data_IF_868900534842
#
_entry.id   IF_868900534842
#
_cell.length_a   1.000
_cell.length_b   1.000
_cell.length_c   1.000
_cell.angle_alpha   90.00
_cell.angle_beta   90.00
_cell.angle_gamma   90.00
#
_symmetry.space_group_name_H-M   'P 1'
#
loop_
_entity.id
_entity.type
_entity.pdbx_description
1 polymer ?
#
# COMPACT_ATOMS: atom_id res chain seq x y z
N UNK A 1 -19.77 -17.19 26.20
CA UNK A 1 -21.07 -17.45 26.29
C UNK A 1 -22.04 -16.58 27.08
N UNK A 2 -21.99 -15.80 27.72
CA UNK A 2 -23.08 -14.17 27.52
C UNK A 2 -22.73 -13.13 26.79
N UNK A 3 -21.34 -12.91 26.32
CA UNK A 3 -21.45 -12.26 25.06
C UNK A 3 -21.24 -12.43 24.14
N UNK A 4 -21.27 -13.61 23.91
CA UNK A 4 -21.10 -14.61 22.52
C UNK A 4 -22.81 -14.89 22.03
N UNK A 5 -23.78 -14.81 22.94
CA UNK A 5 -25.14 -15.34 22.26
C UNK A 5 -25.22 -14.07 21.87
N UNK A 6 -24.75 -12.49 22.54
CA UNK A 6 -25.08 -11.34 22.40
C UNK A 6 -25.02 -11.04 21.08
N UNK A 7 -23.16 -11.61 20.48
CA UNK A 7 -23.09 -10.59 19.69
C UNK A 7 -23.50 -11.24 18.58
N UNK A 8 -23.80 -12.91 18.77
CA UNK A 8 -24.43 -13.64 17.77
C UNK A 8 -25.85 -13.30 17.29
N UNK A 9 -26.90 -12.76 18.35
CA UNK A 9 -27.97 -12.67 18.22
C UNK A 9 -28.24 -10.99 17.39
N UNK A 10 -27.36 -9.83 17.73
CA UNK A 10 -26.87 -8.62 16.98
C UNK A 10 -26.80 -8.81 15.70
N UNK A 11 -25.61 -9.50 15.39
CA UNK A 11 -25.19 -10.33 13.87
C UNK A 11 -26.52 -11.00 13.20
N UNK A 12 -27.41 -11.87 14.47
CA UNK A 12 -28.39 -12.53 12.94
C UNK A 12 -29.69 -11.48 12.80
N UNK A 13 -29.58 -10.13 13.38
CA UNK A 13 -30.76 -9.29 13.13
C UNK A 13 -30.39 -8.45 12.03
N UNK A 14 -29.11 -8.20 12.32
CA UNK A 14 -28.51 -6.95 11.03
C UNK A 14 -27.62 -8.18 9.92
N UNK A 15 -27.59 -9.37 9.60
CA UNK A 15 -26.77 -10.18 9.14
C UNK A 15 -26.98 -9.43 7.45
N UNK A 16 -27.68 -9.43 6.99
CA UNK A 16 -27.81 -8.69 6.10
C UNK A 16 -27.13 -7.70 5.37
N UNK A 17 -27.28 -6.28 6.19
CA UNK A 17 -26.34 -5.38 6.16
C UNK A 17 -25.00 -5.25 6.37
N UNK A 18 -24.48 -6.42 7.34
CA UNK A 18 -23.25 -6.64 8.02
C UNK A 18 -22.43 -7.23 6.68
N UNK A 19 -23.03 -8.58 5.93
CA UNK A 19 -22.73 -9.49 4.57
C UNK A 19 -22.51 -8.88 3.45
N UNK A 20 -24.06 -7.28 3.07
CA UNK A 20 -23.18 -6.15 2.34
C UNK A 20 -22.14 -5.16 2.46
N UNK A 21 -21.84 -5.05 3.43
CA UNK A 21 -20.79 -4.60 4.24
C UNK A 21 -19.47 -5.09 3.99
N UNK A 22 -19.35 -6.56 4.29
CA UNK A 22 -18.25 -7.56 3.96
C UNK A 22 -18.14 -7.80 2.42
N UNK A 23 -18.64 -7.99 1.81
CA UNK A 23 -18.73 -8.30 0.41
C UNK A 23 -18.12 -6.76 -0.51
N UNK A 24 -18.68 -6.00 -0.09
CA UNK A 24 -18.63 -4.73 -0.83
C UNK A 24 -16.97 -4.61 -0.10
N UNK A 25 -16.65 -4.68 1.09
CA UNK A 25 -14.99 -4.03 1.13
C UNK A 25 -13.83 -5.51 0.72
N UNK A 26 -14.78 -6.87 0.55
CA UNK A 26 -13.97 -8.01 -0.24
C UNK A 26 -13.99 -6.84 -1.90
N UNK A 27 -14.60 -6.68 -2.45
CA UNK A 27 -14.51 -6.43 -3.81
C UNK A 27 -13.78 -5.10 -3.82
N UNK A 28 -13.56 -4.15 -3.25
CA UNK A 28 -12.74 -2.73 -2.58
C UNK A 28 -11.35 -2.96 -2.59
N UNK A 29 -10.96 -4.54 -1.54
CA UNK A 29 -9.70 -4.96 -1.38
C UNK A 29 -9.24 -5.35 -2.80
N UNK A 30 -10.21 -6.38 -3.45
CA UNK A 30 -9.72 -7.30 -4.42
C UNK A 30 -9.52 -5.91 -5.92
N UNK A 31 -10.28 -4.66 -5.67
CA UNK A 31 -9.87 -3.97 -7.09
C UNK A 31 -9.08 -2.71 -6.51
N UNK A 32 -8.17 -2.53 -5.81
CA UNK A 32 -6.78 -2.11 -5.50
C UNK A 32 -5.61 -2.57 -5.27
N UNK A 33 -6.00 -4.12 -4.69
CA UNK A 33 -4.78 -4.84 -4.86
C UNK A 33 -4.54 -5.43 -6.51
N UNK A 34 -5.52 -5.14 -7.44
CA UNK A 34 -5.66 -5.60 -8.67
C UNK A 34 -4.80 -4.74 -9.41
N UNK A 35 -4.55 -3.42 -9.27
CA UNK A 35 -3.55 -2.59 -9.48
C UNK A 35 -2.19 -2.73 -9.61
N UNK A 36 -1.73 -3.16 -8.35
CA UNK A 36 -0.34 -3.07 -8.28
C UNK A 36 0.34 -4.33 -9.41
N UNK A 37 -0.11 -5.57 -9.69
CA UNK A 37 0.55 -6.40 -10.56
C UNK A 37 0.38 -5.96 -12.00
N UNK A 38 -0.68 -5.09 -12.55
CA UNK A 38 -1.17 -4.63 -13.66
C UNK A 38 -0.36 -2.96 -13.93
N UNK A 39 0.56 -2.61 -13.03
CA UNK A 39 1.09 -1.22 -13.47
C UNK A 39 2.04 -1.69 -14.76
N UNK A 40 2.83 -2.45 -14.69
CA UNK A 40 3.92 -2.63 -15.73
C UNK A 40 2.55 -2.75 -17.48
N UNK A 41 1.79 -3.12 -17.25
CA UNK A 41 0.76 -3.80 -18.60
C UNK A 41 0.26 -2.45 -19.02
N UNK A 42 0.02 -1.70 -17.87
CA UNK A 42 -1.12 -0.20 -17.70
C UNK A 42 -0.13 1.04 -18.50
N UNK A 43 1.71 1.06 -18.31
CA UNK A 43 2.45 1.41 -18.79
C UNK A 43 2.14 1.01 -20.43
N UNK A 44 2.70 -0.19 -20.46
CA UNK A 44 2.83 -0.53 -21.86
C UNK A 44 1.91 -0.29 -22.82
N UNK A 45 0.36 -0.65 -22.19
CA UNK A 45 -0.92 -0.42 -23.12
C UNK A 45 -1.14 1.29 -23.30
N UNK A 46 -0.32 2.28 -22.59
CA UNK A 46 -0.28 3.68 -22.93
C UNK A 46 0.58 4.40 -23.15
N UNK A 47 1.64 3.31 -23.62
CA UNK A 47 3.04 3.71 -24.12
C UNK A 47 3.81 4.70 -23.22
N UNK A 48 3.34 4.97 -21.85
CA UNK A 48 3.90 5.84 -21.18
C UNK A 48 5.26 5.28 -20.28
N UNK A 49 5.48 6.72 -19.29
CA UNK A 49 6.73 6.36 -18.93
C UNK A 49 5.92 5.56 -17.47
N UNK A 50 6.65 5.55 -16.46
CA UNK A 50 6.46 4.96 -14.79
C UNK A 50 6.37 6.11 -14.35
N UNK A 51 6.63 7.18 -13.93
CA UNK A 51 6.27 8.24 -13.92
C UNK A 51 5.02 8.96 -13.93
N UNK A 52 4.47 8.86 -15.08
CA UNK A 52 3.23 9.29 -15.32
C UNK A 52 1.90 7.98 -14.61
N UNK A 53 2.54 6.91 -15.01
CA UNK A 53 1.66 5.75 -14.39
C UNK A 53 1.51 6.53 -12.65
N UNK A 54 2.69 6.60 -12.29
CA UNK A 54 3.18 6.79 -10.52
C UNK A 54 2.03 8.30 -10.32
N UNK A 55 2.00 9.35 -11.50
CA UNK A 55 1.21 10.60 -11.31
C UNK A 55 -0.38 10.02 -11.16
N UNK A 56 -0.87 8.66 -12.17
CA UNK A 56 -2.40 8.40 -12.44
C UNK A 56 -2.65 8.09 -10.87
N UNK A 57 -1.60 6.69 -10.18
CA UNK A 57 -2.23 6.18 -8.71
C UNK A 57 -2.05 7.49 -7.96
N UNK A 58 -1.46 8.60 -8.01
CA UNK A 58 -1.74 8.89 -6.92
C UNK A 58 -2.75 10.47 -6.98
N UNK A 59 -3.15 10.30 -8.21
CA UNK A 59 -4.87 11.41 -8.35
C UNK A 59 -5.80 9.93 -7.82
N UNK A 60 -5.29 8.81 -8.19
CA UNK A 60 -6.45 8.20 -7.60
C UNK A 60 -6.67 8.19 -5.76
N UNK A 61 -5.16 7.80 -5.34
CA UNK A 61 -5.24 8.16 -3.72
C UNK A 61 -5.85 9.76 -3.06
N UNK A 62 -5.47 10.47 -3.83
CA UNK A 62 -6.09 12.14 -4.18
C UNK A 62 -7.23 11.90 -3.93
N UNK A 63 -8.22 11.68 -4.80
CA UNK A 63 -10.09 10.76 -5.20
C UNK A 63 -10.24 10.48 -4.02
N UNK A 64 -9.39 9.44 -3.56
CA UNK A 64 -9.90 8.93 -2.26
C UNK A 64 -9.99 9.08 -0.83
N UNK A 65 -9.20 10.43 -0.72
CA UNK A 65 -9.53 10.90 0.52
C UNK A 65 -10.26 12.10 0.66
N UNK A 66 -10.64 12.58 -0.72
CA UNK A 66 -11.78 13.41 -0.86
C UNK A 66 -13.09 13.00 -1.09
N UNK A 67 -12.86 11.50 -1.29
CA UNK A 67 -14.19 10.76 -1.26
C UNK A 67 -14.85 10.48 -0.01
N UNK A 68 -13.53 10.33 1.03
CA UNK A 68 -13.54 9.69 2.40
C UNK A 68 -14.18 11.19 3.56
N UNK A 69 -13.26 12.28 2.78
CA UNK A 69 -13.90 13.36 3.93
C UNK A 69 -15.29 14.00 3.21
N UNK A 70 -15.97 13.50 2.10
CA UNK A 70 -17.50 13.54 1.78
C UNK A 70 -18.18 12.56 2.06
N UNK A 71 -18.12 11.68 2.69
CA UNK A 71 -18.24 10.21 2.83
C UNK A 71 -19.57 10.43 3.63
N UNK A 72 -19.35 11.11 4.34
CA UNK A 72 -19.99 11.28 5.83
C UNK A 72 -21.26 11.95 5.32
N UNK A 73 -21.65 12.56 4.54
CA UNK A 73 -22.94 13.23 3.95
C UNK A 73 -23.73 12.28 3.25
N UNK A 74 -23.49 11.33 3.13
CA UNK A 74 -24.37 10.20 2.59
C UNK A 74 -24.74 9.08 3.73
N UNK A 75 -24.37 9.31 4.78
CA UNK A 75 -25.16 8.49 5.46
C UNK A 75 -26.16 7.96 5.80
N UNK A 76 -27.20 9.05 5.74
CA UNK A 76 -28.26 8.50 5.25
C UNK A 76 -29.14 8.15 4.43
N UNK A 77 -28.21 8.06 2.88
CA UNK A 77 -28.52 7.03 2.15
C UNK A 77 -27.46 6.34 1.69
N UNK A 78 -27.00 5.36 2.82
CA UNK A 78 -25.94 4.72 2.86
C UNK A 78 -25.97 3.41 1.81
N UNK A 79 -26.97 3.07 1.93
CA UNK A 79 -27.40 2.02 0.54
C UNK A 79 -27.16 2.18 -0.62
N UNK A 80 -27.40 3.08 -0.91
CA UNK A 80 -28.18 3.71 -2.69
C UNK A 80 -26.31 4.10 -2.57
N UNK A 81 -25.56 5.19 -1.86
CA UNK A 81 -24.26 5.10 -2.28
C UNK A 81 -23.20 4.52 -2.61
N UNK A 82 -23.75 3.44 -1.70
CA UNK A 82 -22.51 2.38 -1.97
C UNK A 82 -23.17 1.28 -2.74
N UNK A 83 -23.97 1.45 -3.10
CA UNK A 83 -25.01 0.18 -4.46
C UNK A 83 -24.21 1.13 -5.44
N UNK A 84 -24.14 2.73 -5.64
CA UNK A 84 -23.88 3.59 -7.08
C UNK A 84 -22.17 3.32 -7.10
N UNK A 85 -21.35 3.90 -5.78
CA UNK A 85 -19.98 4.03 -5.71
C UNK A 85 -19.35 2.21 -6.10
N UNK A 86 -19.86 1.03 -5.69
CA UNK A 86 -19.68 -0.35 -6.24
C UNK A 86 -19.80 -0.26 -7.83
N UNK A 87 -20.75 0.46 -8.35
CA UNK A 87 -21.15 0.09 -9.95
C UNK A 87 -20.13 0.58 -10.59
N UNK A 88 -19.90 2.37 -10.06
CA UNK A 88 -18.47 2.93 -10.68
C UNK A 88 -18.00 2.10 -11.10
N UNK A 89 -17.19 1.59 -9.73
CA UNK A 89 -15.71 1.13 -9.64
C UNK A 89 -15.32 0.43 -10.49
N UNK A 90 -16.68 -0.75 -10.44
CA UNK A 90 -17.17 -1.91 -11.64
C UNK A 90 -16.77 -1.72 -12.85
N UNK A 91 -18.05 -0.37 -13.57
CA UNK A 91 -17.45 0.42 -14.75
C UNK A 91 -16.21 0.88 -15.18
N UNK A 92 -15.47 1.76 -13.98
CA UNK A 92 -13.99 1.95 -14.09
C UNK A 92 -13.35 0.81 -14.51
N UNK A 93 -13.37 -0.47 -13.98
CA UNK A 93 -12.38 -1.56 -14.47
C UNK A 93 -12.84 -2.21 -15.62
N UNK A 94 -13.89 -2.11 -15.94
CA UNK A 94 -14.23 -2.75 -17.34
C UNK A 94 -13.59 -1.17 -18.33
N UNK A 95 -13.21 -0.39 -18.06
CA UNK A 95 -12.91 0.77 -19.14
C UNK A 95 -11.63 0.92 -19.08
N UNK A 96 -10.76 0.58 -17.69
CA UNK A 96 -8.82 0.63 -18.24
C UNK A 96 -8.56 -0.04 -18.86
N UNK A 97 -9.04 -1.08 -19.91
CA UNK A 97 -8.38 -1.78 -20.79
C UNK A 97 -8.71 -1.32 -22.22
N UNK A 98 -9.40 -0.27 -22.22
CA UNK A 98 -9.90 0.40 -23.49
C UNK A 98 -8.88 1.82 -23.21
N UNK A 99 -8.44 2.39 -22.13
CA UNK A 99 -7.94 3.85 -21.83
C UNK A 99 -6.57 3.66 -22.49
N UNK A 100 -6.02 3.86 -23.95
CA UNK A 100 -4.82 3.93 -24.29
C UNK A 100 -4.25 5.41 -24.06
N UNK A 101 -4.88 6.48 -23.70
CA UNK A 101 -4.23 7.83 -22.87
C UNK A 101 -4.42 7.67 -21.51
N UNK A 102 -2.59 8.30 -21.07
CA UNK A 102 -2.49 8.42 -19.78
C UNK A 102 -4.03 9.65 -19.03
N UNK A 103 -3.69 10.35 -19.61
CA UNK A 103 -5.15 11.17 -19.20
C UNK A 103 -6.49 10.73 -18.49
N UNK A 104 -7.08 9.64 -19.63
CA UNK A 104 -8.35 9.12 -20.07
C UNK A 104 -7.85 8.29 -18.65
N UNK A 105 -6.92 7.47 -18.56
CA UNK A 105 -6.46 6.59 -17.44
C UNK A 105 -6.56 6.84 -16.05
N UNK A 106 -5.93 8.59 -16.11
CA UNK A 106 -5.74 9.29 -14.70
C UNK A 106 -7.00 9.84 -14.12
N UNK A 107 -8.30 9.92 -15.07
CA UNK A 107 -9.59 10.60 -14.98
C UNK A 107 -10.56 9.01 -14.09
N UNK A 108 -10.20 8.15 -15.01
CA UNK A 108 -10.86 6.94 -14.51
C UNK A 108 -10.16 6.42 -13.04
N UNK A 109 -9.29 6.52 -12.86
CA UNK A 109 -8.39 6.18 -11.17
C UNK A 109 -9.03 7.25 -10.55
N UNK A 110 -9.27 8.63 -10.98
CA UNK A 110 -9.48 9.55 -9.70
C UNK A 110 -10.88 9.15 -9.55
N UNK A 111 -12.08 8.46 -10.64
CA UNK A 111 -13.41 8.33 -10.42
C UNK A 111 -13.62 7.47 -9.23
N UNK A 112 -12.60 5.93 -10.02
CA UNK A 112 -12.87 5.19 -8.72
C UNK A 112 -12.52 5.10 -7.33
N UNK A 113 -11.14 6.47 -7.43
CA UNK A 113 -10.64 6.97 -6.06
C UNK A 113 -11.44 6.92 -5.09
N UNK A 114 -12.43 8.59 -5.49
CA UNK A 114 -13.45 9.19 -5.44
C UNK A 114 -14.91 8.02 -4.83
N UNK A 115 -15.42 6.94 -5.12
CA UNK A 115 -16.06 6.13 -4.97
C UNK A 115 -15.26 5.22 -4.08
N UNK A 116 -14.34 4.68 -4.06
CA UNK A 116 -13.71 3.90 -2.74
C UNK A 116 -13.62 4.95 -1.75
N UNK A 117 -13.09 6.29 -1.21
CA UNK A 117 -13.01 6.71 -0.35
C UNK A 117 -14.95 6.91 -0.07
N UNK A 118 -15.59 7.22 -0.57
CA UNK A 118 -17.06 7.28 -0.23
C UNK A 118 -17.59 5.64 0.43
N UNK A 119 -16.95 4.72 -0.14
CA UNK A 119 -17.97 3.30 0.15
C UNK A 119 -16.62 3.25 1.86
N UNK A 120 -15.60 3.42 1.72
CA UNK A 120 -14.82 3.21 2.99
C UNK A 120 -15.46 3.72 4.01
N UNK A 121 -15.65 5.32 4.03
CA UNK A 121 -16.47 6.12 4.79
C UNK A 121 -17.44 5.53 5.46
N UNK A 122 -18.62 5.36 3.90
CA UNK A 122 -20.36 4.78 4.74
C UNK A 122 -20.16 3.60 5.22
N UNK A 123 -19.71 2.61 5.17
CA UNK A 123 -19.60 1.07 5.82
C UNK A 123 -19.28 1.45 7.20
N UNK A 124 -18.19 1.92 7.45
CA UNK A 124 -17.31 1.90 8.39
C UNK A 124 -17.58 2.92 9.37
N UNK A 125 -18.77 3.81 9.02
CA UNK A 125 -19.84 5.17 9.29
C UNK A 125 -20.80 4.16 10.39
N UNK A 126 -21.26 2.94 9.08
CA UNK A 126 -22.60 2.53 9.07
C UNK A 126 -22.35 1.58 10.17
N UNK A 127 -20.93 0.63 10.26
CA UNK A 127 -21.15 -0.41 11.13
C UNK A 127 -21.08 0.16 12.71
N UNK A 128 -19.93 0.92 12.70
CA UNK A 128 -20.08 1.77 13.98
C UNK A 128 -21.43 1.90 14.46
N UNK A 129 -22.43 2.90 13.62
CA UNK A 129 -23.75 3.12 14.42
C UNK A 129 -24.49 1.89 14.47
N UNK A 130 -24.65 0.71 13.81
CA UNK A 130 -25.40 -0.50 14.12
C UNK A 130 -24.44 -1.03 15.26
N UNK A 131 -23.12 -1.46 15.50
CA UNK A 131 -22.59 -2.31 16.29
C UNK A 131 -22.65 -1.57 17.78
N UNK A 132 -22.09 -0.46 17.89
CA UNK A 132 -21.86 0.77 18.87
C UNK A 132 -20.85 0.17 19.63
N UNK A 133 -21.31 0.01 20.65
CA UNK A 133 -19.86 -0.38 21.95
C UNK A 133 -19.05 -2.22 21.43
N UNK A 134 -20.39 -2.68 20.69
CA UNK A 134 -19.71 -4.01 20.21
C UNK A 134 -19.13 -3.66 18.66
N UNK A 135 -18.48 -2.78 18.38
CA UNK A 135 -18.22 -2.23 16.67
C UNK A 135 -17.06 -2.98 16.47
N UNK A 136 -16.11 -3.11 17.44
CA UNK A 136 -14.54 -3.16 17.06
C UNK A 136 -14.45 -4.57 16.55
N UNK A 137 -15.02 -5.66 16.55
CA UNK A 137 -14.93 -7.25 16.09
C UNK A 137 -15.56 -6.81 14.51
N UNK A 138 -16.58 -6.18 14.44
CA UNK A 138 -17.30 -6.27 13.29
C UNK A 138 -16.31 -5.34 12.38
N UNK A 139 -15.88 -4.60 12.81
CA UNK A 139 -14.78 -3.62 11.97
C UNK A 139 -13.74 -4.88 11.82
N UNK A 140 -12.89 -5.10 12.48
CA UNK A 140 -11.87 -6.16 12.52
C UNK A 140 -12.39 -7.09 11.15
N UNK A 141 -13.60 -7.73 11.61
CA UNK A 141 -14.22 -9.17 10.48
C UNK A 141 -14.01 -7.67 8.94
N UNK A 142 -14.74 -6.51 8.91
CA UNK A 142 -14.97 -5.75 7.89
C UNK A 142 -13.87 -6.01 6.71
N UNK A 143 -12.68 -5.22 7.58
CA UNK A 143 -11.08 -5.24 7.28
C UNK A 143 -10.51 -6.74 6.89
N UNK A 144 -10.63 -7.33 7.62
CA UNK A 144 -10.54 -8.76 7.30
C UNK A 144 -10.77 -9.64 5.75
N UNK A 145 -12.00 -9.31 5.49
CA UNK A 145 -12.77 -9.43 4.00
C UNK A 145 -11.73 -8.20 3.19
N UNK A 146 -11.41 -6.99 3.61
CA UNK A 146 -10.60 -6.05 2.51
C UNK A 146 -8.98 -7.42 2.36
N UNK A 147 -8.43 -7.76 3.26
CA UNK A 147 -7.38 -8.30 3.11
C UNK A 147 -7.28 -9.70 2.49
N UNK A 148 -8.82 -10.26 2.55
CA UNK A 148 -9.18 -11.19 1.74
C UNK A 148 -9.31 -11.32 0.24
N UNK A 149 -10.02 -9.71 -0.10
CA UNK A 149 -10.28 -9.84 -1.32
C UNK A 149 -8.62 -9.15 -2.43
N UNK A 150 -7.85 -8.02 -1.44
CA UNK A 150 -6.43 -8.19 -1.50
C UNK A 150 -5.48 -9.48 -2.04
N UNK A 151 -5.61 -10.46 -0.98
CA UNK A 151 -4.87 -11.73 -1.44
C UNK A 151 -5.41 -12.85 -2.40
N UNK A 152 -7.09 -12.61 -3.06
CA UNK A 152 -7.13 -12.86 -4.58
C UNK A 152 -6.84 -12.19 -5.27
N UNK A 153 -6.69 -10.86 -5.76
CA UNK A 153 -6.47 -10.11 -6.56
C UNK A 153 -5.11 -10.34 -7.25
N UNK A 154 -3.91 -10.62 -6.75
CA UNK A 154 -2.86 -11.08 -7.58
C UNK A 154 -3.12 -12.53 -7.93
N UNK A 155 -4.16 -13.57 -7.66
CA UNK A 155 -4.23 -14.95 -8.46
C UNK A 155 -5.51 -14.93 -9.47
N UNK A 156 -6.19 -13.73 -9.43
CA UNK A 156 -6.88 -13.71 -10.97
C UNK A 156 -5.85 -12.50 -11.59
N UNK A 157 -5.03 -11.90 -11.34
CA UNK A 157 -4.74 -11.29 -12.48
C UNK A 157 -3.10 -11.67 -13.01
N UNK A 158 -2.15 -12.33 -12.39
CA UNK A 158 -1.24 -13.56 -12.85
C UNK A 158 -1.85 -14.43 -14.26
N UNK A 159 -2.48 -15.05 -14.35
CA UNK A 159 -2.13 -15.87 -15.71
C UNK A 159 -2.50 -15.06 -17.03
N UNK A 160 -3.10 -13.46 -16.71
CA UNK A 160 -2.99 -12.44 -17.57
C UNK A 160 -2.96 -11.68 -17.72
N UNK A 161 -1.22 -11.56 -17.14
CA UNK A 161 -0.35 -10.42 -17.43
C UNK A 161 0.73 -10.86 -18.70
N UNK A 162 1.18 -9.93 -19.43
CA UNK A 162 1.87 -10.14 -20.89
C UNK A 162 3.21 -10.04 -20.32
N UNK A 163 4.04 -11.21 -20.45
CA UNK A 163 5.43 -10.89 -20.89
C UNK A 163 5.98 -10.60 -21.71
N UNK A 164 4.94 -9.82 -23.16
CA UNK A 164 5.70 -9.43 -24.55
C UNK A 164 6.10 -7.63 -24.38
N UNK A 165 5.38 -7.33 -23.14
CA UNK A 165 5.87 -5.62 -22.56
C UNK A 165 7.62 -6.08 -22.17
N UNK A 166 8.00 -7.09 -21.74
CA UNK A 166 9.17 -6.94 -20.99
C UNK A 166 10.35 -7.63 -22.24
N UNK A 167 9.66 -7.44 -23.26
CA UNK A 167 10.45 -8.74 -24.61
C UNK A 167 10.27 -7.48 -25.65
N UNK A 168 10.18 -6.10 -25.89
CA UNK A 168 10.19 -5.00 -26.89
C UNK A 168 11.88 -4.74 -26.82
N UNK A 169 12.46 -5.32 -28.06
CA UNK A 169 13.68 -5.02 -28.59
C UNK A 169 14.69 -5.68 -27.53
N UNK A 170 14.96 -7.00 -27.68
CA UNK A 170 16.66 -7.45 -28.22
C UNK A 170 16.13 -9.16 -28.56
N UNK A 171 16.60 -9.44 -29.27
CA UNK A 171 17.50 -11.08 -29.83
C UNK A 171 18.43 -11.17 -29.11
N UNK A 172 19.35 -9.50 -28.22
CA UNK A 172 20.38 -9.66 -27.52
C UNK A 172 20.06 -10.61 -26.18
N UNK A 173 20.88 -11.61 -25.74
CA UNK A 173 20.93 -11.87 -24.19
C UNK A 173 19.93 -10.84 -23.44
N UNK A 174 18.83 -11.79 -22.53
CA UNK A 174 18.34 -11.25 -21.69
C UNK A 174 18.24 -10.31 -20.27
N UNK A 175 20.03 -10.11 -20.03
CA UNK A 175 20.59 -9.33 -19.01
C UNK A 175 20.95 -8.14 -19.34
N UNK A 176 20.98 -7.87 -20.93
CA UNK A 176 20.89 -6.03 -21.13
C UNK A 176 19.82 -5.10 -21.14
N UNK A 177 18.45 -6.12 -20.99
CA UNK A 177 17.18 -4.77 -20.79
C UNK A 177 16.59 -4.54 -19.61
N UNK A 178 17.19 -5.51 -18.30
CA UNK A 178 17.03 -5.28 -16.95
C UNK A 178 17.58 -3.81 -16.62
N UNK A 179 19.33 -4.29 -17.30
CA UNK A 179 20.11 -3.09 -16.88
C UNK A 179 19.28 -1.63 -17.60
N UNK A 180 18.33 -1.46 -18.21
CA UNK A 180 17.90 0.27 -18.86
C UNK A 180 16.52 0.55 -17.75
N UNK A 181 16.04 -0.86 -16.66
CA UNK A 181 15.30 -0.48 -15.66
C UNK A 181 16.15 0.12 -14.72
N UNK A 182 17.23 -0.64 -14.25
CA UNK A 182 18.21 0.07 -13.53
C UNK A 182 18.88 1.04 -13.62
N UNK A 183 18.73 1.50 -15.10
CA UNK A 183 18.89 3.09 -15.35
C UNK A 183 18.36 4.14 -15.05
N UNK A 184 16.60 3.99 -15.09
CA UNK A 184 16.19 4.72 -15.15
C UNK A 184 15.89 5.55 -14.08
N UNK A 185 16.33 4.88 -12.60
CA UNK A 185 16.82 5.26 -11.39
C UNK A 185 17.76 5.74 -10.71
N UNK A 186 18.66 5.99 -11.84
CA UNK A 186 20.00 6.57 -12.16
C UNK A 186 20.00 7.91 -12.85
N UNK A 187 20.71 8.68 -12.66
CA UNK A 187 20.65 10.02 -13.28
C UNK A 187 21.73 9.64 -14.84
N UNK A 188 21.30 9.83 -16.07
CA UNK A 188 21.86 10.13 -16.99
C UNK A 188 23.45 10.33 -17.13
N UNK A 189 24.47 9.02 -17.33
CA UNK A 189 25.60 9.67 -17.41
C UNK A 189 26.28 8.86 -19.30
N UNK A 190 26.06 10.21 -20.04
CA UNK A 190 26.01 10.16 -20.92
C UNK A 190 27.83 9.40 -21.50
N UNK A 191 27.80 8.10 -22.28
CA UNK A 191 29.25 7.84 -22.41
C UNK A 191 29.77 8.12 -23.74
N UNK A 192 30.40 8.95 -23.79
CA UNK A 192 31.82 9.21 -24.86
C UNK A 192 32.75 8.39 -24.84
N UNK A 193 33.47 7.32 -25.73
CA UNK A 193 34.65 6.87 -25.34
C UNK A 193 35.62 7.78 -25.98
N UNK A 194 36.61 8.32 -25.00
CA UNK A 194 38.32 8.13 -25.28
C UNK A 194 38.93 7.90 -24.24
N UNK A 195 40.12 7.14 -23.93
CA UNK A 195 41.14 7.40 -23.79
C UNK A 195 41.37 7.28 -21.86
N UNK A 196 42.67 6.25 -21.39
CA UNK A 196 42.32 6.22 -20.06
C UNK A 196 43.44 7.03 -19.42
N UNK A 197 42.20 7.04 -17.95
CA UNK A 197 43.20 7.49 -16.95
C UNK A 197 41.92 8.64 -16.29
N UNK A 198 40.89 7.50 -15.28
CA UNK A 198 40.16 8.22 -14.31
C UNK A 198 39.75 6.56 -13.42
N UNK A 199 39.89 7.66 -11.98
CA UNK A 199 39.14 6.82 -10.49
C UNK A 199 37.91 6.06 -10.92
N UNK A 200 37.74 4.90 -9.97
CA UNK A 200 36.45 4.58 -9.69
C UNK A 200 35.41 5.32 -9.63
N UNK A 201 34.63 5.58 -10.50
CA UNK A 201 33.22 6.43 -10.49
C UNK A 201 32.06 5.17 -9.09
N UNK A 202 32.64 5.79 -7.54
CA UNK A 202 31.35 5.59 -7.04
C UNK A 202 29.95 5.37 -7.12
N UNK A 203 30.00 4.16 -7.77
CA UNK A 203 28.86 2.84 -7.70
C UNK A 203 27.88 2.65 -6.42
N UNK A 204 29.24 2.93 -5.86
CA UNK A 204 28.94 2.90 -3.72
C UNK A 204 27.85 3.65 -3.28
N UNK A 205 27.36 5.16 -3.67
CA UNK A 205 26.93 5.98 -3.19
C UNK A 205 25.51 5.80 -3.00
N UNK A 206 24.60 5.49 -4.25
CA UNK A 206 23.13 5.73 -4.75
C UNK A 206 21.75 5.00 -4.13
N UNK A 207 22.48 3.40 -3.42
CA UNK A 207 21.79 2.51 -2.41
C UNK A 207 21.43 3.09 -1.45
N UNK A 208 22.99 3.53 -0.58
CA UNK A 208 22.60 4.31 0.66
C UNK A 208 22.00 5.39 0.79
N UNK A 209 21.50 6.21 -0.04
CA UNK A 209 20.67 7.12 -0.07
C UNK A 209 19.14 7.33 0.01
N UNK A 210 18.98 5.58 -0.55
CA UNK A 210 17.58 4.89 -0.36
C UNK A 210 17.43 4.40 1.25
N UNK A 211 18.11 4.03 1.57
CA UNK A 211 18.00 3.64 3.06
C UNK A 211 18.37 4.42 4.42
N UNK A 212 18.83 5.82 3.98
CA UNK A 212 18.53 6.78 4.90
C UNK A 212 17.41 7.40 4.45
N UNK A 213 16.77 8.00 3.38
CA UNK A 213 15.41 8.26 3.17
C UNK A 213 14.08 7.45 3.47
N UNK A 214 14.45 6.24 3.74
CA UNK A 214 13.91 5.36 4.65
C UNK A 214 13.64 5.13 5.37
N UNK A 215 14.95 5.60 6.35
CA UNK A 215 14.88 5.81 7.95
C UNK A 215 14.44 6.87 8.14
N UNK A 216 14.54 8.16 7.70
CA UNK A 216 13.89 9.36 7.54
C UNK A 216 12.44 9.31 7.72
N UNK A 217 11.86 8.84 6.47
CA UNK A 217 10.34 8.33 6.49
C UNK A 217 9.74 7.78 7.92
N UNK A 218 10.32 6.74 8.19
CA UNK A 218 9.97 5.95 9.76
C UNK A 218 10.32 6.61 10.77
N UNK A 219 11.16 7.81 10.93
CA UNK A 219 11.09 8.61 12.05
C UNK A 219 10.13 9.36 12.05
N UNK A 220 9.71 10.32 10.91
CA UNK A 220 8.61 10.69 10.85
C UNK A 220 7.57 9.83 10.93
N UNK A 221 7.34 9.14 11.26
CA UNK A 221 6.13 8.15 11.75
C UNK A 221 6.02 8.36 13.18
N UNK A 222 7.05 7.84 13.50
CA UNK A 222 7.62 7.64 14.91
C UNK A 222 7.14 8.87 15.30
N UNK A 223 7.82 10.24 14.83
CA UNK A 223 7.18 11.40 15.45
C UNK A 223 5.86 12.32 15.32
N UNK A 224 5.43 11.47 14.69
CA UNK A 224 3.82 12.08 14.15
C UNK A 224 2.67 11.25 15.08
N UNK A 225 3.37 10.22 15.68
CA UNK A 225 2.73 9.04 16.43
C UNK A 225 3.03 9.48 17.83
N UNK A 226 4.23 10.02 18.14
CA UNK A 226 4.38 10.59 19.49
C UNK A 226 3.39 11.75 19.70
N UNK A 227 3.70 12.95 18.43
CA UNK A 227 2.89 14.25 18.55
C UNK A 227 1.48 13.88 18.50
N UNK A 228 0.96 12.73 18.20
CA UNK A 228 -0.69 12.37 18.29
C UNK A 228 -0.82 12.09 19.67
N UNK A 229 0.20 11.26 20.66
CA UNK A 229 0.12 10.93 21.82
C UNK A 229 -0.09 11.94 23.01
N UNK A 230 0.94 12.91 22.70
CA UNK A 230 0.88 14.01 23.27
C UNK A 230 -0.25 14.80 22.69
N UNK A 231 -0.73 15.41 22.03
CA UNK A 231 -1.98 16.38 21.69
C UNK A 231 -3.10 15.58 21.45
N UNK A 232 -3.40 14.65 21.90
CA UNK A 232 -4.59 13.71 21.60
C UNK A 232 -5.55 14.49 22.27
N UNK A 233 -5.74 15.69 23.24
CA UNK A 233 -7.40 15.96 23.12
C UNK A 233 -7.46 16.69 21.92
N UNK A 234 -7.05 17.35 21.64
CA UNK A 234 -7.27 18.61 20.62
C UNK A 234 -7.68 17.71 19.19
N UNK A 235 -8.80 18.13 18.94
CA UNK A 235 -9.63 17.18 17.45
C UNK A 235 -8.94 17.86 16.40
N UNK A 236 -8.79 18.70 16.08
CA UNK A 236 -7.89 19.63 15.04
C UNK A 236 -6.60 19.07 14.65
N UNK A 237 -5.98 18.61 15.89
CA UNK A 237 -4.54 17.93 15.68
C UNK A 237 -4.41 16.53 15.28
N UNK A 238 -5.62 15.99 16.25
CA UNK A 238 -5.95 14.33 15.55
C UNK A 238 -6.08 14.71 14.13
N UNK A 239 -6.59 14.85 13.10
CA UNK A 239 -7.65 15.15 12.25
C UNK A 239 -6.01 15.35 11.69
N UNK A 240 -5.36 16.66 11.52
CA UNK A 240 -4.10 16.83 10.74
C UNK A 240 -3.15 16.28 10.91
N UNK A 241 -2.76 15.40 12.10
CA UNK A 241 -1.60 14.73 12.89
C UNK A 241 -1.80 13.42 11.70
N UNK A 242 -3.35 13.08 11.91
CA UNK A 242 -3.60 11.46 11.51
C UNK A 242 -3.48 11.38 9.81
N UNK A 243 -3.65 12.43 9.04
CA UNK A 243 -3.50 13.01 7.61
C UNK A 243 -1.39 12.69 7.22
N UNK A 244 -0.73 13.52 8.24
CA UNK A 244 0.23 13.57 8.02
C UNK A 244 0.77 11.93 8.28
N UNK A 245 0.62 11.39 9.27
CA UNK A 245 0.64 9.86 9.30
C UNK A 245 0.78 8.94 8.48
N UNK A 246 -0.47 9.21 7.68
CA UNK A 246 -1.03 8.67 6.36
C UNK A 246 -0.07 8.84 4.91
N UNK A 247 0.56 10.27 5.03
CA UNK A 247 1.65 10.55 3.77
C UNK A 247 2.82 10.13 4.61
N UNK A 248 2.90 9.50 5.58
CA UNK A 248 4.57 8.82 5.71
C UNK A 248 4.00 7.58 5.62
N UNK A 249 3.24 6.96 6.08
CA UNK A 249 3.15 5.18 6.06
C UNK A 249 2.72 5.36 4.55
N UNK A 250 2.21 5.53 3.11
CA UNK A 250 2.12 5.64 2.20
C UNK A 250 3.03 5.23 1.44
N UNK A 251 4.26 5.81 1.90
CA UNK A 251 5.78 5.46 1.14
C UNK A 251 5.97 4.49 1.54
N UNK A 252 6.05 3.58 2.71
CA UNK A 252 6.72 2.55 2.96
C UNK A 252 6.29 1.30 2.30
N UNK A 253 5.03 0.94 1.72
CA UNK A 253 4.51 -0.14 0.83
C UNK A 253 5.31 -0.41 -0.14
N UNK A 254 5.76 1.06 -1.38
CA UNK A 254 5.88 0.93 -2.68
C UNK A 254 7.50 1.10 -1.78
N UNK A 255 8.34 1.12 -1.38
CA UNK A 255 9.66 1.03 -0.75
C UNK A 255 10.21 -0.46 -0.38
N UNK A 256 9.33 -1.19 0.39
CA UNK A 256 9.60 -2.06 0.67
C UNK A 256 9.89 -3.25 -0.43
N UNK A 257 8.34 -2.76 -1.48
CA UNK A 257 8.30 -4.04 -2.51
C UNK A 257 9.81 -3.76 -3.20
N UNK A 258 10.21 -2.46 -3.53
CA UNK A 258 11.20 -2.40 -4.51
C UNK A 258 12.24 -2.74 -3.92
N UNK A 259 12.41 -3.01 -2.89
CA UNK A 259 13.83 -3.36 -1.82
C UNK A 259 13.70 -4.89 -1.81
N UNK A 260 12.62 -5.52 -1.81
CA UNK A 260 12.30 -7.01 -1.58
C UNK A 260 12.42 -7.70 -3.26
N UNK A 261 11.93 -7.61 -4.26
CA UNK A 261 12.51 -7.28 -5.41
C UNK A 261 14.06 -7.43 -5.89
N UNK A 262 14.67 -5.87 -5.14
CA UNK A 262 15.98 -6.05 -5.30
C UNK A 262 17.11 -7.10 -5.22
N UNK A 263 16.65 -7.75 -3.57
CA UNK A 263 16.90 -8.68 -2.78
C UNK A 263 16.61 -10.06 -3.07
N UNK A 264 15.40 -10.46 -4.08
CA UNK A 264 14.70 -11.78 -4.03
C UNK A 264 15.41 -12.59 -5.83
N UNK A 265 15.33 -11.71 -6.76
CA UNK A 265 15.83 -11.78 -7.62
C UNK A 265 14.52 -13.27 -8.09
N UNK A 266 13.34 -12.85 -8.24
CA UNK A 266 12.47 -13.35 -8.03
C UNK A 266 11.16 -12.42 -8.28
N UNK A 267 10.57 -11.50 -9.72
CA UNK A 267 9.09 -10.97 -9.38
C UNK A 267 8.01 -12.07 -9.17
N UNK A 268 6.78 -11.50 -8.84
CA UNK A 268 5.71 -12.02 -8.64
C UNK A 268 5.11 -13.01 -7.56
N UNK A 269 6.18 -13.75 -7.03
CA UNK A 269 5.84 -14.83 -5.90
C UNK A 269 5.83 -13.82 -4.37
N UNK A 270 6.99 -13.27 -4.62
CA UNK A 270 7.67 -12.10 -3.80
C UNK A 270 7.03 -11.33 -3.28
N UNK A 271 5.97 -10.60 -4.23
CA UNK A 271 5.13 -10.01 -4.15
C UNK A 271 4.01 -10.37 -3.49
N UNK A 272 3.05 -11.38 -4.05
CA UNK A 272 2.27 -12.02 -3.36
C UNK A 272 2.51 -12.47 -1.55
N UNK A 273 4.22 -13.28 -1.54
CA UNK A 273 4.34 -13.45 -0.34
C UNK A 273 4.31 -11.78 0.77
N UNK A 274 4.68 -10.92 0.31
CA UNK A 274 4.74 -9.61 1.08
C UNK A 274 3.49 -9.13 1.27
N UNK A 275 2.74 -9.40 0.11
CA UNK A 275 1.45 -8.81 0.45
C UNK A 275 0.47 -9.83 1.56
N UNK A 276 1.10 -11.19 1.29
CA UNK A 276 -0.20 -11.97 1.99
C UNK A 276 0.52 -11.85 3.85
N UNK A 277 1.94 -11.60 3.64
CA UNK A 277 2.43 -11.33 4.84
C UNK A 277 1.80 -9.71 5.54
N UNK A 278 1.71 -8.87 5.03
CA UNK A 278 1.39 -7.73 5.09
C UNK A 278 -0.12 -7.53 5.66
N UNK A 279 -0.75 -8.28 4.76
CA UNK A 279 -2.63 -8.34 5.14
C UNK A 279 -2.67 -9.48 6.82
N UNK A 280 -2.08 -10.68 6.83
CA UNK A 280 -2.02 -11.18 7.81
C UNK A 280 -1.14 -10.33 9.37
N UNK A 281 -0.27 -9.59 9.26
CA UNK A 281 -0.14 -8.20 9.99
C UNK A 281 -1.11 -7.68 10.40
N UNK A 282 -1.75 -6.89 9.23
CA UNK A 282 -2.38 -5.88 9.74
C UNK A 282 -3.97 -6.48 10.24
N UNK A 283 -3.93 -7.59 10.14
CA UNK A 283 -5.20 -8.53 10.90
C UNK A 283 -4.82 -8.70 12.17
N UNK A 284 -3.76 -9.08 12.66
CA UNK A 284 -2.70 -9.92 13.81
C UNK A 284 -3.08 -8.09 14.68
N UNK A 285 -2.23 -6.99 14.29
CA UNK A 285 -2.59 -5.83 15.03
C UNK A 285 -3.68 -5.33 15.36
N UNK A 286 -4.78 -5.31 14.27
CA UNK A 286 -6.16 -4.84 14.58
C UNK A 286 -6.68 -5.42 15.33
N UNK A 287 -6.39 -6.90 15.67
CA UNK A 287 -7.18 -7.91 17.08
C UNK A 287 -6.76 -7.28 18.02
N UNK A 288 -4.85 -7.53 17.90
CA UNK A 288 -4.53 -7.05 19.06
C UNK A 288 -4.94 -5.54 19.99
N UNK A 289 -4.62 -4.74 18.89
CA UNK A 289 -5.75 -3.38 19.21
C UNK A 289 -6.77 -3.46 19.77
N UNK A 290 -7.35 -3.77 19.12
CA UNK A 290 -9.17 -3.91 19.32
C UNK A 290 -9.55 -4.64 21.01
N UNK A 291 -8.52 -5.35 21.16
CA UNK A 291 -9.23 -5.83 22.29
C UNK A 291 -8.29 -5.17 23.82
N UNK A 292 -7.12 -4.38 23.59
CA UNK A 292 -6.56 -3.35 24.37
C UNK A 292 -6.48 -2.09 24.54
N UNK A 293 -7.93 -1.56 23.25
CA UNK A 293 -8.99 -0.73 23.51
C UNK A 293 -10.05 -1.07 24.44
N UNK A 294 -10.56 -2.11 24.35
CA UNK A 294 -11.79 -2.49 25.31
C UNK A 294 -11.40 -2.56 26.95
N UNK A 295 -9.90 -2.91 26.74
CA UNK A 295 -9.39 -2.97 28.28
C UNK A 295 -9.03 -1.80 29.27
N UNK A 296 -8.26 -0.91 28.22
CA UNK A 296 -7.57 0.08 28.58
C UNK A 296 -7.56 1.88 28.26
N UNK A 297 -8.95 1.32 27.15
CA UNK A 297 -9.43 2.65 26.71
C UNK A 297 -8.69 3.02 25.34
N UNK A 298 -9.13 4.02 24.51
CA UNK A 298 -8.68 4.36 23.51
C UNK A 298 -7.44 4.64 23.33
N UNK A 299 -6.82 5.52 24.25
CA UNK A 299 -4.97 5.71 23.89
C UNK A 299 -4.67 4.46 23.80
N UNK A 300 -4.73 3.47 23.92
CA UNK A 300 -3.88 2.41 23.77
C UNK A 300 -3.55 1.88 22.62
N UNK A 301 -4.35 2.69 21.44
CA UNK A 301 -4.35 2.65 19.63
C UNK A 301 -3.06 3.52 19.63
N UNK A 302 -2.67 4.90 20.16
CA UNK A 302 -2.04 5.47 19.65
C UNK A 302 -0.42 4.74 20.62
N UNK A 303 -0.65 4.15 21.47
CA UNK A 303 0.55 3.55 22.31
C UNK A 303 0.61 2.59 21.43
N UNK A 304 0.24 1.71 20.98
CA UNK A 304 0.25 0.02 20.38
C UNK A 304 0.74 0.28 18.92
N UNK A 305 0.53 1.82 18.24
CA UNK A 305 1.22 1.94 17.16
C UNK A 305 2.52 2.69 17.20
N UNK A 306 2.70 3.68 18.12
CA UNK A 306 3.90 4.08 18.65
C UNK A 306 5.15 2.65 19.02
N UNK A 307 4.37 1.74 19.93
CA UNK A 307 5.65 0.90 20.16
C UNK A 307 6.28 -0.31 19.12
N UNK A 308 4.93 -0.22 17.88
CA UNK A 308 5.18 -1.22 16.38
C UNK A 308 6.31 -0.15 15.45
N UNK A 309 5.98 1.26 15.58
CA UNK A 309 6.40 2.14 14.82
C UNK A 309 8.13 2.13 15.45
N UNK A 310 8.05 1.92 16.48
CA UNK A 310 9.98 2.05 17.21
C UNK A 310 10.58 0.77 17.06
N UNK A 311 9.85 -0.59 17.61
CA UNK A 311 10.08 -2.06 16.96
C UNK A 311 10.39 -2.11 15.33
N UNK A 312 10.07 -1.31 14.35
CA UNK A 312 10.17 -1.87 13.01
C UNK A 312 10.95 -0.71 12.60
N UNK A 313 11.15 0.21 13.43
CA UNK A 313 12.66 1.40 13.06
C UNK A 313 13.52 0.46 13.61
N UNK A 314 13.76 0.21 14.78
CA UNK A 314 14.95 -0.61 15.14
C UNK A 314 15.17 -2.36 14.97
N UNK A 315 14.28 -3.05 14.19
CA UNK A 315 14.49 -3.82 12.96
C UNK A 315 15.10 -3.27 11.85
N UNK A 316 14.66 -2.78 10.94
CA UNK A 316 15.10 -1.59 10.07
C UNK A 316 16.45 -1.39 10.32
N UNK A 317 16.84 -0.50 11.24
CA UNK A 317 18.35 -0.19 11.79
C UNK A 317 19.01 -1.40 11.68
N UNK A 318 18.71 -2.26 12.54
CA UNK A 318 19.29 -3.55 12.49
C UNK A 318 19.87 -4.17 11.00
N UNK A 319 18.98 -4.50 10.38
CA UNK A 319 19.39 -4.66 8.67
C UNK A 319 20.30 -4.20 8.09
N UNK A 320 20.00 -2.56 8.62
CA UNK A 320 20.94 -2.02 7.54
C UNK A 320 22.42 -1.87 8.27
N UNK A 321 22.25 -1.90 9.89
CA UNK A 321 24.09 -2.51 10.61
C UNK A 321 24.35 -3.92 9.86
N UNK A 322 23.16 -4.48 9.78
CA UNK A 322 23.97 -5.99 9.48
C UNK A 322 24.59 -6.19 7.95
N UNK A 323 23.24 -5.72 7.03
CA UNK A 323 24.03 -5.52 5.78
C UNK A 323 25.51 -4.65 5.83
N UNK A 324 25.42 -3.40 6.34
CA UNK A 324 26.93 -2.64 6.61
C UNK A 324 28.32 -3.82 7.29
N UNK A 325 28.10 -4.31 7.92
CA UNK A 325 28.78 -5.35 8.60
C UNK A 325 29.44 -6.35 7.61
N UNK A 326 28.12 -7.27 6.78
CA UNK A 326 28.30 -7.71 6.24
C UNK A 326 29.05 -7.59 4.91
N UNK A 327 29.23 -6.53 3.94
CA UNK A 327 29.88 -5.56 3.31
C UNK A 327 31.53 -5.26 3.54
N UNK A 328 31.39 -4.87 4.94
CA UNK A 328 33.07 -4.66 5.42
C UNK A 328 33.24 -5.96 5.86
N UNK A 329 33.06 -7.02 6.02
CA UNK A 329 33.63 -8.16 6.20
C UNK A 329 33.59 -8.84 4.74
N UNK A 330 32.76 -8.87 4.11
CA UNK A 330 33.23 -9.55 2.61
C UNK A 330 33.98 -8.59 1.71
N UNK A 331 35.08 -7.53 1.90
CA UNK A 331 36.57 -7.05 1.71
C UNK A 331 35.93 -6.72 0.18
N UNK A 332 34.66 -6.56 -0.32
CA UNK A 332 34.66 -5.19 -1.75
C UNK A 332 35.61 -4.15 -2.05
N UNK A 333 36.86 -4.23 -1.71
CA UNK A 333 38.09 -3.23 -1.49
C UNK A 333 39.35 -3.46 -1.93
N UNK A 334 39.50 -4.86 -2.39
CA UNK A 334 40.84 -5.50 -2.96
C UNK A 334 40.14 -7.03 -3.97
N UNK A 335 40.27 -6.79 -5.05
CA UNK A 335 41.12 -7.25 -6.55
C UNK A 335 40.54 -8.91 -6.53
N UNK A 336 40.48 -9.50 -7.49
CA UNK A 336 40.53 -10.77 -8.31
C UNK A 336 39.88 -11.56 -8.04
N UNK A 337 38.74 -12.17 -9.33
CA UNK A 337 38.29 -13.15 -9.78
C UNK A 337 39.31 -13.80 -10.40
N UNK A 338 39.82 -14.63 -10.57
CA UNK A 338 39.81 -15.77 -11.75
C UNK A 338 38.49 -16.47 -11.98
#
# INVERSE_FOLDING_TARGET
>A
MLIEERILTLFRRNCQYTLTYWSVFFSFGLSIAFLGPTILDLKCQTGSTLQEITWVFFSQQLCLLIGSSTGGVFTKTALIALFFSSLIISVVFAIIPLCYNVLLLAVAMAVSGLAMGIIDTIANIQLVSIYKKDSAIFLQALHFFIGLGALVSPLIADPFISEHCLASNSTANATEIIHHFRSSFRSPVIHTENSPHSEPVEEKANVAYAFWIMALINAGVIVTLLLLLILYTNRVFLFVGTTLLGLFISSVFPCLVAYTEDILEYHGCATTVLVTTAGMGEMTLQVLVGSLIQKKGTYSFLVCGLVIGCLGFVFFLSVVLCNRIHRNLTGKNNITWL
#
